data_IF_737162768401
#
_entry.id   IF_737162768401
#
_cell.length_a   1.000
_cell.length_b   1.000
_cell.length_c   1.000
_cell.angle_alpha   90.00
_cell.angle_beta   90.00
_cell.angle_gamma   90.00
#
_symmetry.space_group_name_H-M   'P 1'
#
loop_
_entity.id
_entity.type
_entity.pdbx_description
1 polymer ?
#
# COMPACT_ATOMS: atom_id res chain seq x y z
N UNK A 1 6.70 30.61 21.09
CA UNK A 1 7.36 30.76 20.17
C UNK A 1 8.22 29.61 19.54
N UNK A 2 7.56 28.59 19.06
CA UNK A 2 8.32 27.71 17.96
C UNK A 2 7.69 26.78 17.29
N UNK A 3 6.26 27.18 16.94
CA UNK A 3 5.06 26.56 16.11
C UNK A 3 4.73 26.97 14.55
N UNK A 4 5.11 28.20 14.83
CA UNK A 4 4.87 28.99 13.37
C UNK A 4 5.46 28.97 11.94
N UNK A 5 7.37 28.47 12.29
CA UNK A 5 8.32 28.60 11.55
C UNK A 5 8.21 27.42 10.70
N UNK A 6 7.34 25.80 11.83
CA UNK A 6 7.93 24.71 11.28
C UNK A 6 6.22 24.59 10.10
N UNK A 7 5.48 25.28 10.31
CA UNK A 7 4.33 25.22 8.95
C UNK A 7 4.43 26.04 8.09
N UNK A 8 5.26 27.17 7.81
CA UNK A 8 5.35 28.10 6.74
C UNK A 8 6.72 27.04 6.35
N UNK A 9 7.84 26.28 6.70
CA UNK A 9 8.66 26.08 6.16
C UNK A 9 8.00 24.17 5.15
N UNK A 10 7.68 23.50 5.96
CA UNK A 10 6.52 22.96 5.45
C UNK A 10 5.79 23.31 3.53
N UNK A 11 5.07 24.15 3.90
CA UNK A 11 3.71 24.97 2.45
C UNK A 11 5.16 25.27 2.28
N UNK A 12 6.42 25.99 2.28
CA UNK A 12 7.27 26.75 1.11
C UNK A 12 8.38 25.47 0.70
N UNK A 13 8.32 24.45 1.15
CA UNK A 13 9.25 23.15 0.87
C UNK A 13 8.41 22.56 -0.69
N UNK A 14 7.35 22.50 -0.26
CA UNK A 14 5.81 21.86 -0.83
C UNK A 14 5.72 22.35 -1.99
N UNK A 15 5.26 24.00 -2.06
CA UNK A 15 5.63 25.04 -2.92
C UNK A 15 6.58 25.40 -4.00
N UNK A 16 7.61 24.41 -3.19
CA UNK A 16 8.56 24.45 -4.55
C UNK A 16 8.83 23.67 -5.52
N UNK A 17 8.69 24.63 -6.99
CA UNK A 17 8.22 23.98 -8.47
C UNK A 17 9.22 22.81 -8.65
N UNK A 18 10.39 22.70 -8.46
CA UNK A 18 10.96 21.34 -8.56
C UNK A 18 10.29 19.96 -7.58
N UNK A 19 9.96 20.59 -6.20
CA UNK A 19 9.18 19.13 -5.40
C UNK A 19 8.50 18.69 -5.90
N UNK A 20 7.58 19.89 -6.96
CA UNK A 20 6.26 19.37 -7.37
C UNK A 20 6.20 18.69 -8.26
N UNK A 21 7.42 19.01 -9.18
CA UNK A 21 7.41 18.52 -10.40
C UNK A 21 7.46 16.98 -9.97
N UNK A 22 8.75 17.23 -9.87
CA UNK A 22 8.93 15.37 -9.20
C UNK A 22 7.81 14.63 -8.54
N UNK A 23 6.96 14.80 -7.94
CA UNK A 23 5.80 14.07 -7.42
C UNK A 23 4.91 13.95 -8.46
N UNK A 24 4.36 14.91 -9.32
CA UNK A 24 3.65 14.54 -10.48
C UNK A 24 4.35 13.42 -11.10
N UNK A 25 6.00 14.00 -11.51
CA UNK A 25 6.28 12.13 -12.20
C UNK A 25 6.31 11.23 -11.49
N UNK A 26 6.67 11.29 -10.36
CA UNK A 26 6.44 9.88 -9.56
C UNK A 26 5.48 9.43 -9.69
N UNK A 27 4.09 10.36 -9.58
CA UNK A 27 2.62 9.42 -9.39
C UNK A 27 2.69 8.99 -10.89
N UNK A 28 2.90 9.45 -11.44
CA UNK A 28 2.68 9.20 -13.53
C UNK A 28 3.21 7.87 -13.39
N UNK A 29 4.29 8.10 -12.83
CA UNK A 29 5.24 6.31 -12.97
C UNK A 29 4.70 5.83 -12.12
N UNK A 30 3.77 6.20 -10.75
CA UNK A 30 3.41 4.81 -10.22
C UNK A 30 2.12 4.21 -10.36
N UNK A 31 1.35 5.14 -10.84
CA UNK A 31 0.22 4.86 -12.56
C UNK A 31 -0.21 4.08 -12.81
N UNK A 32 1.37 4.68 -13.69
CA UNK A 32 1.37 3.54 -15.27
C UNK A 32 2.39 1.96 -15.21
N UNK A 33 3.36 2.47 -14.31
CA UNK A 33 4.61 1.06 -14.36
C UNK A 33 3.67 0.52 -12.82
N UNK A 34 3.53 0.88 -12.20
CA UNK A 34 2.35 0.09 -10.98
C UNK A 34 1.39 -0.32 -10.91
N UNK A 35 0.30 0.26 -11.71
CA UNK A 35 -0.48 -0.12 -12.05
C UNK A 35 -0.74 -1.24 -13.11
N UNK A 36 0.16 -1.01 -14.02
CA UNK A 36 0.68 -1.97 -15.19
C UNK A 36 1.08 -3.28 -14.48
N UNK A 37 2.40 -3.34 -13.97
CA UNK A 37 2.96 -4.24 -13.34
C UNK A 37 2.08 -5.36 -12.38
N UNK A 38 1.97 -4.92 -10.91
CA UNK A 38 0.89 -5.19 -10.30
C UNK A 38 -0.49 -6.06 -11.19
N UNK A 39 -1.07 -5.38 -11.51
CA UNK A 39 -2.28 -5.79 -12.44
C UNK A 39 -1.69 -7.12 -13.73
N UNK A 40 -0.53 -7.06 -13.97
CA UNK A 40 0.11 -8.29 -14.67
C UNK A 40 0.70 -9.23 -13.67
N UNK A 41 1.11 -9.26 -12.34
CA UNK A 41 1.36 -10.26 -11.69
C UNK A 41 0.20 -10.87 -11.13
N UNK A 42 -0.87 -10.23 -10.64
CA UNK A 42 -2.41 -10.61 -10.01
C UNK A 42 -2.64 -12.06 -11.55
N UNK A 43 -2.31 -11.46 -12.80
CA UNK A 43 -3.01 -12.52 -13.54
C UNK A 43 -2.56 -13.61 -13.85
N UNK A 44 -0.99 -13.21 -13.21
CA UNK A 44 0.24 -14.51 -13.85
C UNK A 44 0.20 -15.63 -12.45
N UNK A 45 -0.59 -15.37 -10.95
CA UNK A 45 -0.74 -15.84 -10.06
C UNK A 45 -2.06 -16.37 -10.27
N UNK A 46 -3.35 -15.65 -10.45
CA UNK A 46 -4.56 -16.62 -11.11
C UNK A 46 -4.39 -17.78 -11.90
N UNK A 47 -3.96 -17.43 -13.27
CA UNK A 47 -3.85 -18.18 -14.34
C UNK A 47 -2.94 -19.46 -14.39
N UNK A 48 -1.93 -19.57 -12.96
CA UNK A 48 -1.26 -20.74 -12.94
C UNK A 48 -1.68 -21.36 -12.04
N UNK A 49 -2.44 -22.34 -11.61
CA UNK A 49 -3.41 -23.08 -10.82
C UNK A 49 -2.24 -24.08 -10.45
N UNK A 50 -1.08 -24.57 -11.11
CA UNK A 50 -0.08 -25.38 -10.34
C UNK A 50 0.91 -24.32 -9.18
N UNK A 51 0.56 -23.34 -9.26
CA UNK A 51 1.89 -22.32 -8.47
C UNK A 51 0.54 -21.84 -6.87
N UNK A 52 -0.33 -22.53 -6.78
CA UNK A 52 -1.17 -22.12 -5.57
C UNK A 52 -0.50 -22.55 -4.24
N UNK A 53 0.54 -21.94 -3.92
CA UNK A 53 1.07 -21.92 -2.74
C UNK A 53 0.66 -21.18 -1.74
N UNK A 54 0.98 -21.41 -0.45
CA UNK A 54 0.37 -20.08 0.68
C UNK A 54 1.14 -18.66 0.29
N UNK A 55 2.37 -19.13 -0.08
CA UNK A 55 3.11 -17.74 -0.66
C UNK A 55 2.70 -17.14 -2.00
N UNK A 56 2.73 -17.66 -3.45
CA UNK A 56 2.02 -17.08 -4.07
C UNK A 56 0.05 -15.98 -3.90
N UNK A 57 -0.61 -17.20 -3.12
CA UNK A 57 -1.34 -16.31 -2.56
C UNK A 57 -1.59 -15.12 -1.76
N UNK A 58 0.08 -15.22 -0.85
CA UNK A 58 -0.03 -13.72 -0.34
C UNK A 58 0.84 -12.90 -1.06
N UNK A 59 2.09 -13.43 -2.45
CA UNK A 59 1.61 -12.22 -3.23
C UNK A 59 0.77 -11.65 -4.33
N UNK A 60 -0.06 -12.42 -4.21
CA UNK A 60 -1.44 -11.93 -5.37
C UNK A 60 -1.79 -11.20 -4.54
N UNK A 61 -1.85 -11.20 -2.99
CA UNK A 61 -2.94 -10.43 -2.17
C UNK A 61 -2.12 -8.94 -2.08
N UNK A 62 -1.08 -9.08 -1.93
CA UNK A 62 -0.11 -7.92 -2.11
C UNK A 62 -0.03 -7.08 -3.36
N UNK A 63 -0.03 -8.07 -4.85
CA UNK A 63 0.09 -7.01 -5.88
C UNK A 63 -1.87 -6.58 -5.90
N UNK A 64 -2.69 -7.67 -5.31
CA UNK A 64 -3.79 -6.62 -5.14
C UNK A 64 -3.95 -5.65 -4.58
N UNK A 65 -3.50 -5.12 -3.65
CA UNK A 65 -2.84 -4.18 -2.67
C UNK A 65 -2.59 -2.81 -3.52
N UNK A 66 -1.55 -3.48 -4.10
CA UNK A 66 -0.81 -2.29 -4.48
C UNK A 66 -0.91 -1.49 -6.26
N UNK A 67 -2.02 -2.89 -6.99
CA UNK A 67 -2.58 -2.11 -7.71
C UNK A 67 -3.59 -1.30 -7.12
N UNK A 68 -4.30 -1.34 -6.20
CA UNK A 68 -5.55 -0.33 -5.73
C UNK A 68 -4.79 0.72 -5.37
N UNK A 69 -3.58 0.64 -4.66
CA UNK A 69 -3.08 2.00 -4.62
C UNK A 69 -2.81 2.52 -5.80
N UNK A 70 -2.00 1.81 -6.97
CA UNK A 70 -1.60 2.60 -7.87
C UNK A 70 -2.73 2.69 -8.98
N UNK A 71 -4.40 2.44 -8.95
CA UNK A 71 -5.00 2.89 -9.90
C UNK A 71 -6.39 3.63 -9.11
N UNK A 72 -6.32 3.56 -7.74
CA UNK A 72 -7.26 4.52 -6.97
C UNK A 72 -6.52 5.54 -6.12
N UNK A 73 -6.23 4.96 -5.47
CA UNK A 73 -5.06 6.25 -4.31
C UNK A 73 -3.96 7.04 -5.31
N UNK A 74 -3.00 6.81 -6.13
CA UNK A 74 -2.55 7.48 -6.96
C UNK A 74 -2.97 8.92 -7.60
N UNK A 75 -4.23 8.41 -8.49
CA UNK A 75 -4.93 9.26 -9.53
C UNK A 75 -5.09 10.39 -8.34
N UNK A 76 -5.74 10.11 -7.21
CA UNK A 76 -6.30 11.04 -5.95
C UNK A 76 -5.36 11.96 -5.47
N UNK A 77 -4.44 11.42 -4.95
CA UNK A 77 -3.03 12.13 -4.88
C UNK A 77 -2.56 12.86 -6.27
N UNK A 78 -2.52 12.67 -7.70
CA UNK A 78 -2.04 13.38 -8.27
C UNK A 78 -3.15 14.66 -8.81
N UNK A 79 -4.32 14.45 -8.50
CA UNK A 79 -5.36 15.81 -8.77
C UNK A 79 -5.08 16.35 -7.49
N UNK A 80 -4.98 15.79 -6.66
CA UNK A 80 -4.89 17.05 -5.43
C UNK A 80 -3.48 17.77 -5.52
N UNK A 81 -2.34 17.26 -6.08
CA UNK A 81 -1.22 17.80 -6.15
C UNK A 81 -1.21 18.88 -7.40
N UNK A 82 -1.89 18.52 -8.65
CA UNK A 82 -2.39 19.98 -9.66
C UNK A 82 -3.02 20.73 -9.00
N UNK A 83 -4.19 20.59 -8.05
CA UNK A 83 -5.00 21.44 -7.63
C UNK A 83 -4.44 21.94 -6.15
N UNK A 84 -3.48 21.89 -5.98
CA UNK A 84 -3.16 22.45 -4.68
C UNK A 84 -4.20 22.23 -3.11
N UNK A 85 -5.03 21.23 -3.43
CA UNK A 85 -6.11 21.26 -2.08
C UNK A 85 -6.96 20.37 -2.55
N UNK A 86 -7.32 19.51 -1.39
CA UNK A 86 -8.05 18.15 -1.37
C UNK A 86 -9.80 18.84 -2.29
N UNK A 87 -10.15 18.59 -3.22
CA UNK A 87 -11.13 18.84 -3.53
C UNK A 87 -12.46 17.64 -3.73
N UNK A 88 -12.25 16.71 -3.23
CA UNK A 88 -13.32 15.63 -3.11
C UNK A 88 -14.15 15.64 -1.55
N UNK A 89 -13.67 16.77 -0.87
CA UNK A 89 -14.69 16.89 0.50
C UNK A 89 -13.94 15.97 1.53
N UNK A 90 -14.18 16.19 2.65
CA UNK A 90 -13.71 15.74 3.95
C UNK A 90 -13.57 14.24 3.90
N UNK A 91 -15.06 13.62 3.86
CA UNK A 91 -15.36 12.20 4.01
C UNK A 91 -14.59 11.10 3.42
N UNK A 92 -14.46 11.74 1.73
CA UNK A 92 -13.13 11.21 0.75
C UNK A 92 -11.96 11.28 1.36
N UNK A 93 -11.52 12.37 1.91
CA UNK A 93 -10.44 12.70 2.82
C UNK A 93 -9.70 11.36 3.94
N UNK A 94 -10.67 11.24 4.79
CA UNK A 94 -10.71 9.98 5.88
C UNK A 94 -10.64 8.87 5.42
N UNK A 95 -11.79 8.36 4.03
CA UNK A 95 -11.61 7.28 3.25
C UNK A 95 -10.39 6.85 2.96
N UNK A 96 -9.56 7.99 2.13
CA UNK A 96 -8.63 7.72 1.49
C UNK A 96 -7.33 7.46 2.41
N UNK A 97 -7.18 8.66 3.57
CA UNK A 97 -6.16 8.16 4.41
C UNK A 97 -6.25 7.05 4.76
N UNK A 98 -7.66 6.71 5.43
CA UNK A 98 -7.56 5.40 5.93
C UNK A 98 -7.50 4.06 5.14
N UNK A 99 -7.56 4.14 3.88
CA UNK A 99 -7.30 3.52 2.83
C UNK A 99 -5.82 3.30 2.56
N UNK A 100 -5.02 4.15 2.48
CA UNK A 100 -4.07 4.30 2.30
C UNK A 100 -3.03 3.47 3.22
N UNK A 101 -3.55 4.14 4.68
CA UNK A 101 -2.99 3.13 5.72
C UNK A 101 -2.98 1.55 6.16
N UNK A 102 -4.25 1.10 5.96
CA UNK A 102 -4.40 -0.22 5.14
C UNK A 102 -3.88 -0.81 4.86
N UNK A 103 -3.84 -0.31 3.45
CA UNK A 103 -3.31 -0.90 2.25
C UNK A 103 -1.63 -0.98 2.50
N UNK A 104 -1.17 0.03 2.98
CA UNK A 104 0.49 0.10 3.18
C UNK A 104 0.66 -1.18 4.42
N UNK A 105 0.16 -1.15 5.64
CA UNK A 105 0.07 -1.68 6.37
C UNK A 105 0.02 -3.53 6.21
N UNK A 106 -1.34 -3.69 5.08
CA UNK A 106 -1.47 -5.26 4.59
C UNK A 106 0.11 -4.85 4.08
N UNK A 107 0.92 -4.44 2.94
CA UNK A 107 2.26 -4.53 2.58
C UNK A 107 2.99 -5.56 2.99
N UNK A 108 3.18 -4.30 4.53
CA UNK A 108 4.59 -5.10 5.12
C UNK A 108 3.81 -5.91 5.93
N UNK A 109 2.58 -6.10 6.71
CA UNK A 109 2.97 -7.58 7.19
C UNK A 109 2.88 -8.48 6.06
N UNK A 110 2.45 -8.35 5.27
CA UNK A 110 2.58 -9.65 3.90
C UNK A 110 4.11 -9.99 4.12
N UNK A 111 4.80 -9.29 3.52
CA UNK A 111 6.22 -8.91 3.37
C UNK A 111 6.96 -9.42 4.57
N UNK A 112 6.35 -9.42 5.79
CA UNK A 112 7.02 -9.70 7.08
C UNK A 112 6.64 -11.51 6.82
N UNK A 113 5.79 -11.77 6.72
CA UNK A 113 5.28 -13.40 6.86
C UNK A 113 5.95 -14.15 5.79
N UNK A 114 6.22 -13.54 4.39
CA UNK A 114 7.26 -13.63 3.48
C UNK A 114 8.58 -14.20 4.09
N UNK A 115 8.88 -13.40 4.73
CA UNK A 115 10.61 -13.13 4.92
C UNK A 115 10.48 -14.18 6.18
N UNK A 116 9.81 -13.93 7.10
CA UNK A 116 10.00 -14.99 8.07
C UNK A 116 9.44 -16.96 7.29
N UNK A 117 8.53 -16.93 6.61
CA UNK A 117 8.44 -18.26 5.80
C UNK A 117 10.12 -18.37 5.01
N UNK A 118 10.63 -17.32 4.67
CA UNK A 118 11.59 -17.57 3.96
C UNK A 118 12.62 -18.09 4.92
N UNK A 119 12.68 -17.61 6.06
CA UNK A 119 14.22 -18.02 6.83
C UNK A 119 13.87 -19.50 7.41
N UNK A 120 12.21 -19.29 7.97
CA UNK A 120 12.52 -21.35 7.91
C UNK A 120 12.71 -22.22 7.04
N UNK A 121 12.45 -22.01 5.85
CA UNK A 121 12.91 -22.88 4.94
C UNK A 121 14.64 -22.91 4.73
N UNK A 122 15.11 -21.70 5.03
CA UNK A 122 16.17 -21.67 4.24
C UNK A 122 17.46 -22.91 5.63
N UNK A 123 16.61 -22.17 6.94
CA UNK A 123 17.87 -22.99 8.16
C UNK A 123 16.95 -24.09 8.23
N UNK A 124 15.72 -24.42 8.73
CA UNK A 124 14.86 -25.73 9.26
C UNK A 124 14.96 -26.65 7.99
N UNK A 125 14.86 -26.04 6.95
CA UNK A 125 14.21 -27.02 5.58
C UNK A 125 13.10 -27.60 5.38
N UNK A 126 11.96 -26.94 6.17
CA UNK A 126 10.65 -27.16 6.46
C UNK A 126 9.75 -25.68 6.45
N UNK A 127 8.66 -25.20 5.45
CA UNK A 127 8.01 -24.08 5.38
C UNK A 127 7.21 -24.50 6.84
N UNK A 128 7.06 -23.52 7.19
CA UNK A 128 6.18 -23.30 8.52
C UNK A 128 4.57 -22.85 7.62
N UNK A 129 4.14 -22.44 6.86
CA UNK A 129 3.03 -21.83 6.08
C UNK A 129 2.26 -23.23 5.18
N UNK A 130 3.43 -24.32 4.80
CA UNK A 130 2.66 -25.27 4.37
C UNK A 130 1.31 -26.14 5.25
N UNK A 131 0.85 -26.15 6.37
CA UNK A 131 0.26 -26.22 7.53
C UNK A 131 -1.19 -25.23 7.53
N UNK A 132 -0.52 -24.05 7.41
CA UNK A 132 -2.00 -22.52 7.48
C UNK A 132 -2.85 -23.04 5.99
N UNK A 133 -4.15 -23.09 6.40
CA UNK A 133 -4.94 -22.72 5.10
C UNK A 133 -4.42 -21.54 4.64
N UNK A 134 -4.41 -21.20 3.41
CA UNK A 134 -4.30 -19.54 2.79
C UNK A 134 -5.02 -18.69 3.54
N UNK A 135 -6.80 -19.12 3.38
CA UNK A 135 -7.91 -18.03 4.09
C UNK A 135 -7.71 -17.71 5.32
N UNK A 136 -6.83 -18.63 6.44
CA UNK A 136 -6.64 -17.56 7.87
C UNK A 136 -5.49 -16.84 7.14
N UNK A 137 -4.54 -17.06 6.88
CA UNK A 137 -3.34 -16.30 6.65
C UNK A 137 -4.04 -14.53 6.25
N UNK A 138 -4.36 -14.97 4.90
CA UNK A 138 -5.38 -13.33 4.25
C UNK A 138 -6.25 -12.78 5.46
N UNK A 139 -7.29 -13.34 6.43
CA UNK A 139 -8.20 -13.05 7.01
C UNK A 139 -7.26 -12.07 8.37
N UNK A 140 -6.37 -13.29 8.49
CA UNK A 140 -5.49 -12.30 10.01
C UNK A 140 -4.59 -11.15 9.57
N UNK A 141 -4.14 -11.35 7.84
CA UNK A 141 -3.37 -10.20 8.01
C UNK A 141 -4.36 -8.79 7.63
N UNK A 142 -5.60 -9.14 6.85
CA UNK A 142 -6.39 -8.02 6.71
C UNK A 142 -7.29 -7.20 7.94
N UNK A 143 -7.50 -8.55 8.83
CA UNK A 143 -7.85 -8.09 9.87
C UNK A 143 -6.80 -6.91 10.85
N UNK A 144 -5.49 -7.71 10.85
CA UNK A 144 -4.54 -6.96 11.71
C UNK A 144 -4.46 -5.43 10.69
N UNK A 145 -3.92 -5.31 10.11
CA UNK A 145 -4.33 -3.80 9.17
C UNK A 145 -5.18 -3.24 9.62
N UNK A 146 -6.47 -3.63 9.22
CA UNK A 146 -7.61 -2.54 9.92
C UNK A 146 -7.38 -2.24 11.43
N UNK A 147 -7.04 -3.37 12.01
CA UNK A 147 -7.07 -2.71 13.60
C UNK A 147 -5.63 -1.82 13.79
N UNK A 148 -4.28 -1.71 12.96
CA UNK A 148 -3.16 -1.17 13.37
C UNK A 148 -3.54 0.28 12.72
N UNK A 149 -4.53 0.48 11.43
CA UNK A 149 -4.95 1.59 10.78
C UNK A 149 -6.05 2.47 11.59
N UNK A 150 -7.14 1.81 12.29
CA UNK A 150 -7.93 2.68 13.34
C UNK A 150 -7.31 4.03 14.06
N UNK A 151 -6.29 4.08 14.34
CA UNK A 151 -6.03 4.79 15.47
C UNK A 151 -5.85 6.95 14.16
N UNK A 152 -5.21 6.24 13.49
CA UNK A 152 -5.13 7.94 12.91
C UNK A 152 -6.67 8.33 12.39
N UNK A 153 -7.86 7.44 12.91
CA UNK A 153 -8.80 7.83 11.99
C UNK A 153 -9.63 8.85 13.56
N UNK A 154 -8.89 8.03 14.84
CA UNK A 154 -9.53 8.86 15.98
C UNK A 154 -9.08 10.09 16.37
N UNK A 155 -7.62 10.97 15.66
CA UNK A 155 -7.23 11.97 15.80
C UNK A 155 -7.74 13.10 15.12
N UNK A 156 -9.04 13.21 14.40
CA UNK A 156 -9.66 14.15 13.97
C UNK A 156 -10.83 14.08 15.02
#
# INVERSE_FOLDING_TARGET
>A
MNSTSNENFSCDVYQSDGIRISLNAALILVITIGGVGNFLLTILVIRNTEMHSVINVLLALMSISDAILSIICAPLDLITVINHEWIFGTRMCCAHAFLLSVLVVQNVTVLVIISIDRYYILIHKKSHLYSCRPIWLILGCFTFSIVVSIPPLFDV
#
